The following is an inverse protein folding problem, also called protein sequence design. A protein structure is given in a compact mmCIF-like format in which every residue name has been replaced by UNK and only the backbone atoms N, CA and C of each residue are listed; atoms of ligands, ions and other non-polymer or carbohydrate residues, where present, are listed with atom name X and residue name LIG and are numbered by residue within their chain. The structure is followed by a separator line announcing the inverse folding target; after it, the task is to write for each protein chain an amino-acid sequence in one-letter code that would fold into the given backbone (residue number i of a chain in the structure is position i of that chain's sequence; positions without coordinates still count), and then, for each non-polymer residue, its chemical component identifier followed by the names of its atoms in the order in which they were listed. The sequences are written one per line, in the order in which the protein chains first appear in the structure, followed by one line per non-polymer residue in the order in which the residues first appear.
data_IF_040066479881
#
_entry.id   IF_040066479881
#
_cell.length_a   1.000
_cell.length_b   1.000
_cell.length_c   1.000
_cell.angle_alpha   90.00
_cell.angle_beta   90.00
_cell.angle_gamma   90.00
#
_symmetry.space_group_name_H-M   'P 1'
#
loop_
_entity.id
_entity.type
_entity.pdbx_description
1 polymer ?
#
# COMPACT_ATOMS: atom_id res chain seq x y z
N UNK A 1 7.80 14.71 4.68
CA UNK A 1 9.21 15.70 5.05
C UNK A 1 9.93 14.33 6.18
N UNK A 2 9.47 14.72 7.51
CA UNK A 2 10.00 13.65 8.58
C UNK A 2 10.79 12.39 8.07
N UNK A 3 9.89 11.51 7.36
CA UNK A 3 10.28 10.10 7.09
C UNK A 3 11.11 10.23 6.44
N UNK A 4 11.58 10.93 4.96
CA UNK A 4 12.37 11.00 3.97
C UNK A 4 13.84 11.22 4.75
N UNK A 5 13.41 12.06 6.21
CA UNK A 5 15.15 12.51 6.52
C UNK A 5 15.70 11.53 7.29
N UNK A 6 14.48 10.62 8.11
CA UNK A 6 15.18 9.34 8.50
C UNK A 6 15.76 8.03 7.62
N UNK A 7 15.08 8.19 6.73
CA UNK A 7 15.30 7.46 5.41
C UNK A 7 16.71 7.66 4.56
N UNK A 8 16.99 9.10 4.64
CA UNK A 8 18.13 9.37 3.79
C UNK A 8 19.31 9.29 4.84
N UNK A 9 19.17 9.72 5.88
CA UNK A 9 19.98 9.05 7.45
C UNK A 9 20.53 7.37 7.39
N UNK A 10 19.34 6.94 6.98
CA UNK A 10 19.59 5.21 7.61
C UNK A 10 20.50 4.68 5.89
N UNK A 11 19.84 5.27 4.68
CA UNK A 11 20.57 4.98 3.82
C UNK A 11 21.80 5.47 3.54
N UNK A 12 22.13 6.90 4.02
CA UNK A 12 23.65 7.19 4.15
C UNK A 12 24.72 6.55 5.25
N UNK A 13 24.08 5.96 6.03
CA UNK A 13 25.06 5.05 7.23
C UNK A 13 24.80 3.88 6.38
N UNK A 14 23.78 3.22 6.05
CA UNK A 14 24.08 1.60 5.62
C UNK A 14 25.18 1.73 4.30
N UNK A 15 25.56 2.84 3.52
CA UNK A 15 26.56 2.67 2.32
C UNK A 15 28.06 3.35 3.09
N UNK A 16 27.86 3.89 4.24
CA UNK A 16 29.20 3.83 4.85
C UNK A 16 29.55 2.71 5.61
N UNK A 17 28.43 2.01 6.29
CA UNK A 17 29.04 0.75 7.17
C UNK A 17 28.82 -0.51 6.36
N UNK A 18 28.18 -0.67 5.27
CA UNK A 18 28.07 -2.29 4.64
C UNK A 18 29.54 -2.78 4.21
N UNK A 19 30.87 -2.24 4.00
CA UNK A 19 31.97 -2.53 3.86
C UNK A 19 32.10 -3.57 2.19
N UNK A 20 31.63 -2.90 1.37
CA UNK A 20 31.58 -3.32 0.20
C UNK A 20 32.83 -3.10 -0.22
N UNK A 21 33.88 -4.02 -0.70
CA UNK A 21 35.53 -3.61 -1.23
C UNK A 21 35.46 -2.18 -1.71
N UNK A 22 35.90 -1.28 -1.74
CA UNK A 22 35.95 0.01 -2.43
C UNK A 22 37.21 -0.56 -3.64
N UNK A 23 36.50 -0.67 -4.88
CA UNK A 23 37.44 -0.80 -5.97
C UNK A 23 38.19 0.41 -5.98
N UNK A 24 39.40 0.52 -6.40
CA UNK A 24 39.73 2.19 -6.59
C UNK A 24 39.09 3.09 -7.64
N UNK A 25 38.63 3.36 -7.45
CA UNK A 25 37.43 4.09 -8.83
C UNK A 25 36.10 4.83 -8.44
N UNK A 26 35.74 3.88 -6.71
CA UNK A 26 34.34 4.32 -6.31
C UNK A 26 33.16 5.52 -6.11
N UNK A 27 32.38 5.95 -7.06
CA UNK A 27 31.85 7.16 -6.71
C UNK A 27 31.69 7.75 -5.05
N UNK A 28 31.94 8.86 -4.28
CA UNK A 28 31.48 9.65 -3.01
C UNK A 28 30.25 9.13 -2.72
N UNK A 29 30.42 8.60 -1.31
CA UNK A 29 29.43 8.37 -0.43
C UNK A 29 27.67 8.61 -1.36
N UNK A 30 27.90 9.99 -1.64
CA UNK A 30 26.59 10.93 -1.72
C UNK A 30 25.88 10.46 -2.80
N UNK A 31 27.21 10.48 -4.31
CA UNK A 31 26.46 9.91 -5.12
C UNK A 31 26.21 7.97 -5.35
N UNK A 32 26.57 7.35 -4.16
CA UNK A 32 26.66 6.35 -4.19
C UNK A 32 25.01 6.10 -3.45
N UNK A 33 24.84 6.91 -2.31
CA UNK A 33 23.15 6.65 -1.49
C UNK A 33 22.20 7.43 -3.10
N UNK A 34 22.45 7.95 -3.78
CA UNK A 34 21.78 8.54 -4.68
C UNK A 34 21.75 7.60 -6.02
N UNK A 35 22.30 7.19 -6.73
CA UNK A 35 22.48 5.70 -7.71
C UNK A 35 22.06 4.60 -7.73
N UNK A 36 22.61 4.21 -5.92
CA UNK A 36 21.96 2.46 -5.66
C UNK A 36 20.91 2.13 -4.48
N UNK A 37 20.30 1.55 -5.34
CA UNK A 37 19.15 0.87 -4.46
C UNK A 37 19.91 0.18 -2.70
N UNK A 38 18.60 0.85 -1.82
CA UNK A 38 19.36 -0.03 -0.56
C UNK A 38 17.69 -1.29 -0.61
N UNK A 39 17.93 -2.67 -0.04
CA UNK A 39 17.12 -3.02 0.63
C UNK A 39 15.46 -1.91 1.44
N UNK A 40 15.76 -1.48 2.12
CA UNK A 40 15.19 -0.18 2.59
C UNK A 40 14.53 0.68 1.67
N UNK A 41 14.48 1.10 0.44
CA UNK A 41 14.39 2.29 -0.26
C UNK A 41 12.74 1.10 -1.30
N UNK A 42 12.48 -0.26 -1.00
CA UNK A 42 11.52 -0.70 -1.14
C UNK A 42 10.00 -0.25 -0.20
N UNK A 43 10.88 -0.95 0.86
CA UNK A 43 9.29 -0.48 2.18
C UNK A 43 9.29 1.32 2.20
N UNK A 44 10.27 1.79 2.09
CA UNK A 44 9.88 3.61 1.81
C UNK A 44 9.08 4.15 1.17
N UNK A 45 8.94 3.70 -0.48
CA UNK A 45 7.83 4.23 -1.50
C UNK A 45 6.54 2.97 -1.32
N UNK A 46 6.92 1.88 -0.54
CA UNK A 46 5.88 1.41 0.27
C UNK A 46 4.91 1.72 1.11
N UNK A 47 5.59 2.67 2.10
CA UNK A 47 5.12 2.67 2.90
C UNK A 47 4.57 4.33 2.64
N UNK A 48 4.88 5.09 1.58
CA UNK A 48 4.00 6.29 0.78
C UNK A 48 2.95 5.50 0.41
N UNK A 49 2.82 4.59 -0.64
CA UNK A 49 1.69 4.59 -1.47
C UNK A 49 0.64 3.82 -0.59
N UNK A 50 1.14 3.18 0.73
CA UNK A 50 0.06 2.91 1.25
C UNK A 50 -0.80 3.95 2.17
N UNK A 51 0.01 5.29 2.59
CA UNK A 51 -0.42 6.39 3.07
C UNK A 51 -1.10 6.91 2.45
N UNK A 52 -0.87 7.10 1.29
CA UNK A 52 -1.35 7.69 0.28
C UNK A 52 -2.65 7.46 -0.24
N UNK A 53 -2.87 5.96 -0.38
CA UNK A 53 -4.44 5.44 -0.40
C UNK A 53 -4.57 5.20 0.58
N UNK A 54 -4.75 4.97 2.05
CA UNK A 54 -4.99 5.22 3.40
C UNK A 54 -6.24 6.33 3.68
N UNK A 55 -5.00 7.60 2.93
CA UNK A 55 -5.86 8.76 3.02
C UNK A 55 -6.88 9.12 2.03
N UNK A 56 -6.97 8.60 0.81
CA UNK A 56 -7.63 9.06 0.10
C UNK A 56 -8.80 7.99 0.37
N UNK A 57 -8.87 6.75 0.74
CA UNK A 57 -9.82 5.81 1.32
C UNK A 57 -10.58 6.70 2.26
N UNK A 58 -9.87 6.84 3.08
CA UNK A 58 -10.58 8.03 4.17
C UNK A 58 -11.84 8.94 4.07
N UNK A 59 -11.01 10.22 3.06
CA UNK A 59 -11.45 11.12 2.90
C UNK A 59 -12.57 10.99 1.69
N UNK A 60 -12.30 9.50 0.90
CA UNK A 60 -13.75 9.05 0.18
C UNK A 60 -14.95 8.48 1.06
N UNK A 61 -14.65 7.77 1.78
CA UNK A 61 -15.52 7.79 3.09
C UNK A 61 -16.27 8.84 3.16
N UNK A 62 -15.59 10.03 3.92
CA UNK A 62 -15.99 11.02 4.59
C UNK A 62 -16.91 11.90 3.76
N UNK A 63 -16.12 12.29 2.48
CA UNK A 63 -17.28 12.51 1.39
C UNK A 63 -17.74 12.09 0.43
N UNK A 64 -18.42 10.89 0.44
CA UNK A 64 -19.39 9.98 -0.07
C UNK A 64 -18.40 9.64 -1.76
N UNK A 65 -17.45 10.02 -1.77
CA UNK A 65 -16.88 10.07 -3.20
C UNK A 65 -16.20 8.34 -3.44
N UNK A 66 -17.35 7.88 -4.27
CA UNK A 66 -17.41 6.49 -5.10
C UNK A 66 -16.17 6.28 -5.40
N UNK A 67 -15.03 6.90 -6.20
CA UNK A 67 -14.04 6.92 -6.78
C UNK A 67 -13.03 6.85 -6.01
N UNK A 68 -12.90 7.64 -4.63
CA UNK A 68 -11.40 7.37 -3.97
C UNK A 68 -11.44 6.30 -3.33
N UNK A 69 -13.21 5.62 -2.69
CA UNK A 69 -13.15 4.34 -2.04
C UNK A 69 -13.03 3.64 -3.03
N UNK A 70 -13.37 3.33 -4.26
CA UNK A 70 -12.75 2.30 -5.54
C UNK A 70 -11.00 2.09 -5.80
N UNK A 71 -10.81 3.31 -5.25
CA UNK A 71 -9.28 2.78 -5.02
C UNK A 71 -8.64 3.00 -4.70
N UNK A 72 -9.01 3.02 -3.22
CA UNK A 72 -8.40 2.17 -2.09
C UNK A 72 -8.75 0.79 -1.91
N UNK A 73 -10.09 0.33 -2.77
CA UNK A 73 -10.47 -0.63 -2.78
C UNK A 73 -9.39 -1.74 -3.59
N UNK A 74 -9.17 -1.17 -4.72
CA UNK A 74 -8.51 -1.54 -5.81
C UNK A 74 -6.95 -1.71 -5.21
N UNK A 75 -6.57 -0.99 -4.72
CA UNK A 75 -5.06 -0.72 -3.88
C UNK A 75 -4.84 -2.11 -2.86
N UNK A 76 -5.98 -1.73 -2.07
CA UNK A 76 -5.70 -3.04 -1.45
C UNK A 76 -6.18 -4.53 -1.85
N UNK A 77 -6.77 -4.76 -2.52
CA UNK A 77 -6.88 -6.21 -3.23
C UNK A 77 -5.40 -6.65 -4.27
N UNK A 78 -5.18 -5.43 -5.01
CA UNK A 78 -3.50 -5.76 -5.12
C UNK A 78 -2.72 -6.32 -4.31
N UNK A 79 -2.47 -5.81 -2.69
CA UNK A 79 -2.06 -5.80 -1.82
C UNK A 79 -2.33 -6.57 -1.13
N UNK A 80 -3.09 -7.83 -1.10
CA UNK A 80 -3.59 -9.21 -0.95
C UNK A 80 -3.12 -9.85 -2.15
N UNK A 81 -3.12 -10.09 -3.17
CA UNK A 81 -2.61 -10.63 -4.18
C UNK A 81 -1.13 -10.70 -4.04
N UNK A 82 -0.23 -9.53 -3.74
CA UNK A 82 1.32 -9.70 -3.62
C UNK A 82 1.91 -10.56 -2.50
N UNK A 83 1.31 -9.79 -1.53
CA UNK A 83 1.06 -10.20 0.16
C UNK A 83 1.21 -11.58 -0.24
N UNK A 84 0.23 -12.12 -0.57
CA UNK A 84 -0.19 -13.65 -0.70
C UNK A 84 1.11 -14.41 -1.40
N UNK A 85 1.13 -13.74 -2.51
CA UNK A 85 2.75 -14.54 -3.32
C UNK A 85 3.74 -14.41 -2.61
N UNK A 86 4.10 -13.09 -1.62
CA UNK A 86 5.42 -13.23 -1.12
C UNK A 86 5.23 -14.23 0.00
N UNK A 87 4.41 -14.51 0.59
CA UNK A 87 4.45 -15.36 2.02
C UNK A 87 4.43 -16.79 1.28
N UNK A 88 3.61 -17.12 0.56
CA UNK A 88 3.79 -18.29 -0.27
C UNK A 88 6.18 -18.50 -0.37
N UNK A 89 6.44 -17.61 -1.41
CA UNK A 89 7.64 -17.60 -1.88
C UNK A 89 8.70 -18.05 -0.19
N UNK A 90 8.24 -17.09 0.45
CA UNK A 90 9.22 -17.49 2.07
C UNK A 90 9.03 -18.57 2.67
N UNK A 91 7.45 -19.46 2.19
CA UNK A 91 6.98 -20.15 3.20
C UNK A 91 7.58 -21.62 2.23
N UNK A 92 7.99 -21.18 0.67
CA UNK A 92 8.76 -22.66 -0.33
C UNK A 92 10.03 -22.28 -0.16
N UNK A 93 10.88 -21.00 0.37
CA UNK A 93 12.34 -20.89 0.95
C UNK A 93 12.60 -21.88 2.28
N UNK A 94 11.77 -21.84 3.34
CA UNK A 94 11.84 -22.70 4.65
C UNK A 94 11.97 -24.16 4.19
N UNK A 95 11.29 -24.85 3.03
CA UNK A 95 10.84 -25.86 3.14
C UNK A 95 11.72 -26.55 1.73
N UNK A 96 12.12 -26.07 0.51
CA UNK A 96 12.80 -26.35 -0.68
C UNK A 96 14.21 -25.32 -0.26
N UNK A 97 15.00 -26.37 -0.11
CA UNK A 97 16.32 -25.58 0.21
C UNK A 97 17.32 -26.18 -0.92
N UNK A 98 17.71 -25.30 -1.76
CA UNK A 98 18.48 -25.55 -3.01
C UNK A 98 20.03 -25.80 -2.26
N UNK A 99 20.93 -26.62 -3.23
CA UNK A 99 21.78 -27.19 -2.31
C UNK A 99 23.17 -26.00 -2.74
N UNK A 100 23.40 -25.32 -1.49
CA UNK A 100 24.44 -24.32 -1.79
C UNK A 100 24.15 -23.15 -0.68
N UNK A 101 22.69 -23.38 -0.36
CA UNK A 101 22.50 -22.12 0.05
C UNK A 101 22.36 -22.52 2.22
N UNK A 102 23.04 -21.07 2.63
CA UNK A 102 23.37 -20.97 3.96
C UNK A 102 22.27 -21.59 5.01
N UNK A 103 22.07 -22.24 5.96
CA UNK A 103 21.47 -22.86 6.79
C UNK A 103 20.56 -22.52 7.49
N UNK A 104 19.04 -22.13 6.70
CA UNK A 104 17.85 -21.40 7.53
C UNK A 104 17.73 -20.04 7.33
N UNK A 105 16.13 -19.28 7.32
CA UNK A 105 16.14 -17.88 7.49
C UNK A 105 16.65 -17.47 8.21
N UNK A 106 17.30 -16.38 7.98
CA UNK A 106 17.99 -15.11 8.74
C UNK A 106 16.68 -14.67 9.84
N UNK A 107 16.93 -13.66 10.84
CA UNK A 107 15.94 -13.53 11.60
C UNK A 107 15.26 -12.81 11.44
N UNK A 108 15.97 -11.46 9.67
CA UNK A 108 15.46 -10.89 9.64
C UNK A 108 14.04 -10.94 8.02
N UNK A 109 14.14 -12.65 7.40
CA UNK A 109 14.07 -12.67 6.43
C UNK A 109 12.34 -13.71 7.37
N UNK A 110 12.00 -13.98 8.70
CA UNK A 110 11.63 -14.46 9.46
C UNK A 110 10.58 -13.39 9.58
N UNK A 111 11.12 -12.08 9.87
CA UNK A 111 10.53 -11.15 10.33
C UNK A 111 9.43 -10.26 9.05
N UNK A 112 10.29 -10.51 7.95
CA UNK A 112 9.70 -10.05 6.89
C UNK A 112 8.44 -10.92 6.29
N UNK A 113 8.64 -12.04 6.76
CA UNK A 113 7.65 -13.46 6.72
C UNK A 113 6.06 -12.72 7.16
N UNK A 114 6.52 -12.44 8.72
CA UNK A 114 5.35 -11.71 9.78
C UNK A 114 4.82 -10.76 9.32
N UNK A 115 5.45 -9.92 8.80
CA UNK A 115 4.94 -8.28 8.14
C UNK A 115 3.97 -8.61 7.19
N UNK A 116 4.36 -9.47 6.38
CA UNK A 116 3.38 -9.70 4.92
C UNK A 116 2.49 -10.26 5.73
N UNK A 117 2.71 -11.44 6.20
CA UNK A 117 1.10 -11.98 6.66
C UNK A 117 0.37 -11.25 7.26
N UNK A 118 0.86 -10.02 8.26
CA UNK A 118 -0.16 -9.11 9.23
C UNK A 118 -0.63 -8.51 7.89
N UNK A 119 0.28 -7.89 7.05
CA UNK A 119 -0.62 -7.13 5.59
C UNK A 119 -1.12 -7.52 4.86
N UNK A 120 -0.91 -9.23 4.62
CA UNK A 120 -2.33 -9.62 4.00
C UNK A 120 -3.49 -9.82 4.81
N UNK A 121 -3.46 -9.59 5.92
CA UNK A 121 -4.81 -9.41 7.05
C UNK A 121 -5.56 -8.62 6.89
N UNK A 122 -4.65 -7.64 7.07
CA UNK A 122 -5.24 -6.20 7.13
C UNK A 122 -5.85 -5.80 5.68
N UNK A 123 -5.13 -6.13 4.88
CA UNK A 123 -5.47 -6.03 2.98
C UNK A 123 -6.63 -6.52 3.28
N UNK A 124 -7.27 -7.67 3.82
CA UNK A 124 -8.11 -8.46 3.58
C UNK A 124 -9.58 -7.29 4.25
N UNK A 125 -9.02 -7.52 5.67
CA UNK A 125 -9.83 -6.29 6.52
C UNK A 125 -10.39 -5.01 5.81
N UNK A 126 -9.73 -4.31 5.15
CA UNK A 126 -9.71 -3.61 4.48
C UNK A 126 -10.25 -3.23 3.01
N UNK A 127 -10.19 -4.50 2.67
CA UNK A 127 -11.10 -4.66 1.29
C UNK A 127 -12.42 -5.23 1.55
N UNK A 128 -13.24 -5.49 2.79
CA UNK A 128 -14.03 -5.37 3.75
C UNK A 128 -14.84 -4.75 3.86
N UNK A 129 -13.87 -3.36 4.60
CA UNK A 129 -15.14 -2.53 4.96
C UNK A 129 -14.95 -1.63 3.61
N UNK A 130 -13.97 -1.48 2.95
CA UNK A 130 -14.08 -0.44 1.56
C UNK A 130 -15.69 -1.30 1.20
N UNK A 131 -16.13 -2.36 0.51
CA UNK A 131 -17.39 -2.95 0.08
C UNK A 131 -18.00 -2.39 0.61
N UNK A 132 -18.35 -2.40 1.96
CA UNK A 132 -19.36 -1.90 2.78
C UNK A 132 -19.39 -0.61 2.84
N UNK A 133 -18.29 0.26 2.41
CA UNK A 133 -18.54 1.87 2.24
C UNK A 133 -19.25 1.51 0.85
N UNK A 134 -18.61 1.20 0.06
CA UNK A 134 -19.31 1.25 -1.41
C UNK A 134 -20.79 0.88 -1.69
N UNK A 135 -21.38 -0.38 -0.64
CA UNK A 135 -22.98 -0.41 -0.67
C UNK A 135 -23.42 0.75 -0.22
N UNK A 136 -23.02 1.39 1.03
CA UNK A 136 -23.56 2.41 1.93
C UNK A 136 -23.66 3.80 1.06
N UNK A 137 -22.71 4.15 0.03
CA UNK A 137 -22.61 5.43 -0.97
C UNK A 137 -23.54 4.79 -1.59
N UNK A 138 -23.51 4.14 -2.64
CA UNK A 138 -24.71 3.62 -3.80
C UNK A 138 -25.99 3.63 -3.31
N UNK A 139 -26.08 2.89 -1.73
CA UNK A 139 -27.45 2.91 -1.17
C UNK A 139 -28.13 4.81 -1.27
N UNK A 140 -27.20 5.66 -0.31
CA UNK A 140 -27.46 7.39 -0.48
C UNK A 140 -27.60 7.56 -1.09
N UNK A 141 -26.81 7.64 -2.64
CA UNK A 141 -26.67 8.56 -4.20
C UNK A 141 -27.59 7.77 -4.75
N UNK A 142 -28.59 6.66 -4.81
CA UNK A 142 -29.88 6.01 -5.20
C UNK A 142 -31.39 6.85 -4.29
N UNK A 143 -31.37 6.92 -2.91
CA UNK A 143 -31.77 7.72 -2.22
C UNK A 143 -32.20 9.27 -2.84
N UNK A 144 -30.95 9.74 -2.91
CA UNK A 144 -30.83 11.00 -3.25
C UNK A 144 -31.53 11.17 -4.56
N UNK A 145 -31.34 10.40 -5.67
CA UNK A 145 -31.54 10.61 -6.99
C UNK A 145 -33.54 10.19 -6.94
N UNK A 146 -33.33 9.19 -6.04
CA UNK A 146 -35.15 9.55 -6.04
C UNK A 146 -35.60 10.31 -5.52
N UNK A 147 -35.27 11.21 -4.40
CA UNK A 147 -35.57 12.73 -4.09
C UNK A 147 -36.09 13.41 -5.02
N UNK A 148 -34.86 13.39 -5.77
CA UNK A 148 -34.24 14.85 -6.58
C UNK A 148 -35.37 14.71 -8.18
N UNK A 149 -36.12 13.02 -8.40
CA UNK A 149 -36.60 12.68 -9.31
C UNK A 149 -38.27 13.09 -8.96
N UNK A 150 -38.60 12.77 -7.83
CA UNK A 150 -39.93 13.19 -7.21
C UNK A 150 -40.20 14.68 -6.90
N UNK A 151 -38.88 15.21 -6.47
CA UNK A 151 -39.27 16.37 -6.67
C UNK A 151 -39.09 17.34 -7.95
N UNK A 152 -38.26 17.09 -9.30
CA UNK A 152 -38.36 17.21 -10.35
C UNK A 152 -40.22 17.30 -11.33
N UNK A 153 -40.95 15.76 -10.74
CA UNK A 153 -42.14 15.47 -11.27
C UNK A 153 -42.93 16.23 -10.44
N UNK A 154 -42.46 16.81 -9.24
CA UNK A 154 -43.72 17.84 -8.91
C UNK A 154 -43.87 19.02 -9.29
N UNK A 155 -42.22 19.98 -9.67
CA UNK A 155 -41.94 21.19 -10.24
C UNK A 155 -42.53 21.24 -11.78
N UNK A 156 -42.84 20.05 -12.21
CA UNK A 156 -43.65 20.15 -13.63
C UNK A 156 -45.04 20.39 -13.84
N UNK A 157 -45.72 19.93 -12.70
CA UNK A 157 -46.84 20.01 -12.56
C UNK A 157 -47.47 22.05 -11.88
N UNK A 158 -46.81 22.46 -11.71
CA UNK A 158 -46.98 23.82 -11.62
C UNK A 158 -46.85 24.84 -12.36
N UNK A 159 -46.73 24.18 -13.58
CA UNK A 159 -46.21 25.55 -14.81
C UNK A 159 -47.22 26.38 -15.78
N UNK A 160 -48.67 25.27 -15.51
CA UNK A 160 -50.10 25.92 -16.13
C UNK A 160 -51.11 26.00 -14.99
N UNK A 161 -50.98 27.20 -14.53
CA UNK A 161 -52.25 27.78 -13.58
C UNK A 161 -52.30 29.31 -13.60
#
# INVERSE_FOLDING_TARGET
MCLLGIYEGFKTQYFRTDGTPKPEGDPPVSARSLNYHSPLDFLFYYSIANNVFSVFGFAGVLNAQKELVTGFFSYNAIQMVVAFHFFVDVCTDIKIRYAGEPAGLTGYERAAAAFIFFNFVLSICATVFALKAVEEIKAKQREEYNRLSVLSDTLQYEVDQ
#
